data_IF_168274254116
#
_entry.id   IF_168274254116
#
_cell.length_a   1.000
_cell.length_b   1.000
_cell.length_c   1.000
_cell.angle_alpha   90.00
_cell.angle_beta   90.00
_cell.angle_gamma   90.00
#
_symmetry.space_group_name_H-M   'P 1'
#
loop_
_entity.id
_entity.type
_entity.pdbx_description
1 polymer ?
#
# COMPACT_ATOMS: atom_id res chain seq x y z
N UNK A 1 -14.00 13.09 -20.93
CA UNK A 1 -12.57 13.01 -21.48
C UNK A 1 -11.72 14.58 -21.18
N UNK A 2 -10.62 13.97 -20.47
CA UNK A 2 -9.48 15.24 -19.83
C UNK A 2 -8.83 15.04 -19.23
N UNK A 3 -7.68 14.13 -18.75
CA UNK A 3 -7.27 14.03 -17.23
C UNK A 3 -5.96 13.56 -17.56
N UNK A 4 -5.79 12.71 -18.19
CA UNK A 4 -4.38 12.31 -18.83
C UNK A 4 -3.04 12.89 -18.99
N UNK A 5 -3.16 14.42 -18.96
CA UNK A 5 -2.50 15.04 -19.47
C UNK A 5 -1.72 16.15 -18.45
N UNK A 6 -1.45 15.61 -17.28
CA UNK A 6 -1.00 16.13 -16.19
C UNK A 6 0.31 15.48 -15.47
N UNK A 7 0.27 14.09 -15.37
CA UNK A 7 1.29 13.00 -15.17
C UNK A 7 2.35 12.82 -16.09
N UNK A 8 1.86 13.12 -17.65
CA UNK A 8 3.15 12.47 -18.70
C UNK A 8 4.07 13.41 -18.93
N UNK A 9 3.99 14.64 -18.42
CA UNK A 9 5.29 15.84 -18.69
C UNK A 9 5.97 16.19 -17.40
N UNK A 10 5.50 15.36 -16.35
CA UNK A 10 6.53 15.47 -15.21
C UNK A 10 7.79 14.71 -15.17
N UNK A 11 7.45 13.41 -15.56
CA UNK A 11 8.86 12.34 -15.31
C UNK A 11 9.69 12.69 -16.66
N UNK A 12 9.49 12.84 -17.70
CA UNK A 12 10.45 13.04 -18.84
C UNK A 12 10.85 14.40 -18.81
N UNK A 13 10.92 15.22 -17.78
CA UNK A 13 11.63 17.09 -17.70
C UNK A 13 12.45 16.33 -16.68
N UNK A 14 12.80 15.82 -15.54
CA UNK A 14 13.20 15.84 -14.63
C UNK A 14 14.55 14.51 -14.54
N UNK A 15 14.03 13.60 -15.10
CA UNK A 15 15.33 12.66 -15.56
C UNK A 15 16.42 12.43 -16.32
N UNK A 16 16.99 14.60 -16.76
CA UNK A 16 17.88 14.43 -17.67
C UNK A 16 19.11 14.79 -16.87
N UNK A 17 19.40 15.11 -15.20
CA UNK A 17 19.78 15.17 -14.36
C UNK A 17 20.24 13.69 -13.51
N UNK A 18 20.89 13.01 -13.97
CA UNK A 18 21.59 11.28 -13.40
C UNK A 18 21.17 10.39 -13.03
N UNK A 19 20.08 10.06 -14.06
CA UNK A 19 19.49 8.59 -14.03
C UNK A 19 20.87 7.81 -15.12
N UNK A 20 20.97 6.35 -13.92
CA UNK A 20 22.32 5.53 -14.60
C UNK A 20 20.56 4.82 -15.77
N UNK A 21 21.34 4.33 -16.93
CA UNK A 21 20.21 3.68 -17.84
C UNK A 21 19.55 2.84 -17.57
N UNK A 22 19.92 1.71 -16.71
CA UNK A 22 18.79 0.75 -16.14
C UNK A 22 17.42 1.82 -15.17
N UNK A 23 17.51 2.42 -14.69
CA UNK A 23 16.14 3.05 -14.18
C UNK A 23 15.12 3.68 -15.53
N UNK A 24 15.62 3.91 -16.61
CA UNK A 24 14.79 4.22 -17.49
C UNK A 24 14.13 2.86 -18.11
N UNK A 25 14.66 1.74 -17.84
CA UNK A 25 13.87 0.53 -18.65
C UNK A 25 12.70 0.16 -17.35
N UNK A 26 12.93 0.71 -16.35
CA UNK A 26 12.08 0.34 -15.15
C UNK A 26 10.74 0.93 -15.06
N UNK A 27 10.71 2.47 -15.75
CA UNK A 27 9.77 3.04 -15.44
C UNK A 27 8.70 2.33 -16.93
N UNK A 28 9.81 1.80 -18.18
CA UNK A 28 8.76 1.38 -19.32
C UNK A 28 8.46 0.37 -18.96
N UNK A 29 8.10 -0.31 -17.65
CA UNK A 29 7.90 -1.55 -17.10
C UNK A 29 6.47 -1.02 -16.35
N UNK A 30 6.77 0.11 -15.10
CA UNK A 30 5.60 0.20 -14.55
C UNK A 30 4.10 0.31 -15.27
N UNK A 31 4.01 1.29 -16.49
CA UNK A 31 3.44 1.46 -17.18
C UNK A 31 2.56 0.19 -18.19
N UNK A 32 3.05 -1.05 -18.05
CA UNK A 32 2.61 -2.63 -18.24
C UNK A 32 2.14 -3.08 -17.44
N UNK A 33 2.40 -2.97 -16.44
CA UNK A 33 1.77 -3.81 -15.01
C UNK A 33 0.54 -3.77 -14.39
N UNK A 34 -0.39 -2.76 -14.35
CA UNK A 34 -0.89 -1.50 -13.83
C UNK A 34 -2.36 -1.93 -14.54
N UNK A 35 -2.54 -3.13 -14.91
CA UNK A 35 -3.68 -3.52 -15.57
C UNK A 35 -4.49 -4.88 -15.07
N UNK A 36 -3.71 -5.84 -14.86
CA UNK A 36 -4.36 -6.63 -13.84
C UNK A 36 -3.80 -7.23 -12.24
N UNK A 37 -5.28 -6.90 -11.55
CA UNK A 37 -5.65 -7.86 -10.40
C UNK A 37 -4.68 -7.80 -9.15
N UNK A 38 -5.50 -7.26 -8.21
CA UNK A 38 -4.64 -7.22 -6.65
C UNK A 38 -5.42 -8.26 -5.91
N UNK A 39 -6.36 -9.38 -6.56
CA UNK A 39 -6.88 -10.22 -5.49
C UNK A 39 -6.62 -11.86 -5.61
N UNK A 40 -5.57 -12.46 -6.71
CA UNK A 40 -5.77 -13.51 -6.61
C UNK A 40 -4.91 -14.37 -5.99
N UNK A 41 -3.47 -13.84 -5.58
CA UNK A 41 -2.46 -14.45 -5.29
C UNK A 41 -2.22 -14.96 -3.25
N UNK A 42 -3.24 -14.07 -2.44
CA UNK A 42 -3.37 -14.04 -1.60
C UNK A 42 -3.64 -15.77 -0.75
N UNK A 43 -5.16 -15.61 -1.80
CA UNK A 43 -5.84 -17.16 -1.01
C UNK A 43 -4.96 -18.56 -1.00
N UNK A 44 -4.37 -18.87 -2.40
CA UNK A 44 -4.05 -20.09 -2.37
C UNK A 44 -3.25 -20.39 -1.25
N UNK A 45 -2.23 -19.98 -1.03
CA UNK A 45 -1.14 -20.08 0.43
C UNK A 45 -1.33 -20.73 1.70
N UNK A 46 -3.08 -20.01 1.87
CA UNK A 46 -3.21 -20.24 3.42
C UNK A 46 -3.81 -21.12 4.14
N UNK A 47 -4.61 -21.80 2.81
CA UNK A 47 -5.26 -23.13 3.24
C UNK A 47 -4.27 -24.03 2.98
N UNK A 48 -2.68 -24.24 2.74
CA UNK A 48 -2.15 -25.73 3.09
C UNK A 48 -1.64 -25.23 4.71
N UNK A 49 -1.50 -23.76 5.34
CA UNK A 49 -0.52 -24.33 6.21
C UNK A 49 -1.31 -24.28 7.71
N UNK A 50 -2.84 -23.91 7.69
CA UNK A 50 -3.59 -23.95 8.64
C UNK A 50 -4.75 -24.50 8.62
N UNK A 51 -4.69 -26.24 8.95
CA UNK A 51 -4.98 -26.87 8.91
C UNK A 51 -6.20 -26.71 9.94
N UNK A 52 -7.64 -26.45 9.76
CA UNK A 52 -8.47 -26.20 10.98
C UNK A 52 -8.66 -25.55 11.82
N UNK A 53 -7.55 -24.77 12.19
CA UNK A 53 -7.45 -23.90 13.49
C UNK A 53 -8.61 -22.79 13.32
N UNK A 54 -9.69 -22.76 14.25
CA UNK A 54 -10.31 -21.46 14.22
C UNK A 54 -9.84 -20.36 13.61
N UNK A 55 -9.10 -19.98 13.02
CA UNK A 55 -8.32 -18.76 12.82
C UNK A 55 -9.36 -18.13 11.67
N UNK A 56 -9.70 -16.95 12.04
CA UNK A 56 -10.05 -16.07 10.79
C UNK A 56 -9.07 -15.51 10.02
N UNK A 57 -9.41 -15.18 8.37
CA UNK A 57 -8.74 -14.74 7.89
C UNK A 57 -8.60 -12.92 7.80
N UNK A 58 -7.54 -12.45 7.73
CA UNK A 58 -8.15 -10.73 7.76
C UNK A 58 -8.93 -10.71 6.61
N UNK A 59 -8.69 -10.72 5.53
CA UNK A 59 -9.52 -10.45 4.23
C UNK A 59 -10.83 -10.86 4.27
N UNK A 60 -11.36 -11.80 5.34
CA UNK A 60 -12.39 -12.30 5.31
C UNK A 60 -13.17 -10.88 6.14
N UNK A 61 -12.55 -11.06 6.89
CA UNK A 61 -12.94 -9.89 8.31
C UNK A 61 -13.57 -8.89 7.71
N UNK A 62 -12.15 -8.40 7.22
CA UNK A 62 -12.47 -7.30 6.28
C UNK A 62 -13.39 -7.29 5.59
N UNK A 63 -13.96 -7.99 4.67
CA UNK A 63 -14.57 -7.98 3.66
C UNK A 63 -16.69 -7.58 4.60
N UNK A 64 -16.29 -8.72 5.62
CA UNK A 64 -17.90 -8.51 6.42
C UNK A 64 -17.95 -7.21 7.24
N UNK A 65 -16.67 -6.63 7.23
CA UNK A 65 -17.06 -5.73 8.19
C UNK A 65 -17.28 -4.37 7.05
N UNK A 66 -16.67 -4.36 5.74
CA UNK A 66 -17.41 -3.23 4.86
C UNK A 66 -18.81 -3.58 4.64
N UNK A 67 -19.23 -5.06 3.90
CA UNK A 67 -20.66 -4.64 3.91
C UNK A 67 -21.33 -4.51 4.46
N UNK A 68 -20.92 -4.95 6.15
CA UNK A 68 -21.73 -3.91 7.40
C UNK A 68 -22.03 -2.76 7.12
N UNK A 69 -20.86 -1.54 7.03
CA UNK A 69 -20.76 -0.50 6.57
C UNK A 69 -21.38 0.12 5.41
N UNK A 70 -21.35 -0.53 4.46
CA UNK A 70 -22.58 -0.01 3.15
C UNK A 70 -23.93 -0.12 3.68
N UNK A 71 -24.09 -1.63 4.25
CA UNK A 71 -25.71 -1.53 5.14
C UNK A 71 -25.97 -0.73 5.69
N UNK A 72 -25.04 0.12 6.75
CA UNK A 72 -25.08 0.67 7.49
C UNK A 72 -24.97 2.68 6.60
N UNK A 73 -23.97 3.00 5.88
CA UNK A 73 -24.58 4.03 5.04
C UNK A 73 -25.80 4.25 4.20
N UNK A 74 -26.47 3.15 3.91
CA UNK A 74 -28.05 3.22 3.40
C UNK A 74 -28.39 3.51 4.42
N UNK A 75 -28.44 4.14 5.77
CA UNK A 75 -29.31 4.18 6.72
C UNK A 75 -29.07 5.69 6.74
N UNK A 76 -30.17 6.74 7.27
CA UNK A 76 -30.18 8.08 8.01
C UNK A 76 -28.99 8.38 8.99
N UNK A 77 -28.45 9.39 9.16
CA UNK A 77 -27.62 9.72 10.23
C UNK A 77 -28.42 9.40 11.64
N UNK A 78 -30.01 9.52 12.14
CA UNK A 78 -30.82 9.30 13.07
C UNK A 78 -30.85 7.64 13.42
N UNK A 79 -30.83 7.06 12.46
CA UNK A 79 -30.94 5.62 12.33
C UNK A 79 -29.81 5.01 12.90
N UNK A 80 -28.77 5.39 12.36
CA UNK A 80 -27.28 4.82 13.17
C UNK A 80 -26.75 5.42 14.65
N UNK A 81 -27.21 7.04 15.11
CA UNK A 81 -26.93 6.88 16.17
C UNK A 81 -28.38 6.27 17.47
N UNK A 82 -29.30 6.19 16.95
CA UNK A 82 -29.97 5.32 17.59
C UNK A 82 -29.75 3.71 17.51
N UNK A 83 -28.99 3.58 16.44
CA UNK A 83 -28.55 2.07 17.09
C UNK A 83 -27.30 1.82 18.04
N UNK A 84 -26.68 3.03 18.28
CA UNK A 84 -25.29 3.01 18.98
C UNK A 84 -25.77 3.31 20.57
N UNK A 85 -26.82 3.96 21.42
CA UNK A 85 -27.34 4.15 22.02
C UNK A 85 -26.94 3.04 22.83
N UNK A 86 -27.77 1.50 22.56
CA UNK A 86 -27.64 0.43 22.89
C UNK A 86 -26.57 -0.31 22.66
N UNK A 87 -24.79 0.49 21.51
CA UNK A 87 -24.32 -0.70 21.29
C UNK A 87 -23.43 -1.05 22.72
N UNK A 88 -22.90 -2.16 22.62
CA UNK A 88 -21.76 -2.46 23.45
C UNK A 88 -20.41 -1.52 22.71
N UNK A 89 -19.99 -0.67 23.89
CA UNK A 89 -18.47 -0.16 23.75
C UNK A 89 -17.31 -0.58 23.36
N UNK A 90 -17.03 -1.78 23.62
CA UNK A 90 -15.61 -2.70 24.04
C UNK A 90 -16.39 -3.43 23.18
N UNK A 91 -15.34 -3.59 22.03
CA UNK A 91 -15.77 -4.87 20.59
C UNK A 91 -14.55 -5.51 20.99
N UNK A 92 -15.26 -6.87 20.54
CA UNK A 92 -14.94 -7.99 20.95
C UNK A 92 -13.40 -8.51 19.91
N UNK A 93 -12.65 -9.10 20.71
CA UNK A 93 -10.97 -9.08 20.15
C UNK A 93 -11.39 -10.47 18.92
N UNK A 94 -10.45 -10.78 18.35
CA UNK A 94 -10.30 -12.07 17.56
C UNK A 94 -9.03 -11.81 17.09
N UNK A 95 -8.52 -13.50 17.32
CA UNK A 95 -6.95 -13.56 16.44
C UNK A 95 -7.26 -13.96 15.13
N UNK A 96 -6.03 -13.55 14.75
CA UNK A 96 -5.56 -13.69 12.88
C UNK A 96 -4.70 -13.70 12.67
N UNK A 97 -4.62 -14.67 12.00
CA UNK A 97 -3.38 -15.19 11.41
C UNK A 97 -3.23 -14.32 9.73
N UNK A 98 -1.81 -14.07 9.46
CA UNK A 98 -1.49 -13.63 8.44
C UNK A 98 0.46 -13.93 7.79
N UNK A 99 0.27 -13.80 6.72
CA UNK A 99 1.81 -13.95 5.78
C UNK A 99 2.32 -12.80 5.64
N UNK A 100 3.37 -12.76 5.65
CA UNK A 100 4.26 -11.75 5.65
C UNK A 100 5.96 -11.94 5.31
N UNK A 101 6.42 -11.04 4.26
CA UNK A 101 7.67 -11.42 3.50
C UNK A 101 8.39 -10.82 4.70
N UNK A 102 9.22 -11.30 4.95
CA UNK A 102 10.73 -10.93 5.87
C UNK A 102 11.70 -9.93 4.51
N UNK A 103 11.72 -8.76 4.80
CA UNK A 103 12.21 -8.04 3.33
C UNK A 103 13.78 -7.54 4.49
N UNK A 104 14.61 -7.26 3.51
CA UNK A 104 16.33 -7.33 3.63
C UNK A 104 16.28 -5.33 4.53
N UNK A 105 16.82 -5.49 5.02
CA UNK A 105 16.82 -4.03 5.48
C UNK A 105 17.37 -3.08 4.96
N UNK A 106 18.75 -3.56 4.22
CA UNK A 106 19.57 -3.07 3.53
C UNK A 106 18.82 -2.39 2.96
N UNK A 107 18.23 -2.88 1.31
CA UNK A 107 17.56 -2.45 0.79
C UNK A 107 16.17 -1.03 1.05
N UNK A 108 15.77 -1.39 2.18
CA UNK A 108 14.79 -0.64 3.04
C UNK A 108 15.62 0.96 3.22
N UNK A 109 16.62 0.46 3.80
CA UNK A 109 17.36 1.93 4.46
C UNK A 109 17.95 2.84 3.17
N UNK A 110 18.94 2.07 2.41
CA UNK A 110 19.40 2.55 1.27
C UNK A 110 18.67 2.92 0.10
N UNK A 111 17.09 2.92 0.30
CA UNK A 111 15.64 3.63 -0.63
C UNK A 111 15.46 4.77 -0.07
N UNK A 112 15.51 4.85 1.59
CA UNK A 112 15.30 5.79 2.32
C UNK A 112 16.04 7.15 2.33
N UNK A 113 17.47 6.34 2.24
CA UNK A 113 18.36 7.14 2.36
C UNK A 113 18.52 8.04 0.73
N UNK A 114 18.56 7.68 -0.38
CA UNK A 114 18.37 7.73 -1.61
C UNK A 114 17.11 8.94 -1.78
N UNK A 115 15.97 8.76 -1.10
CA UNK A 115 15.06 9.45 -1.30
C UNK A 115 15.36 10.79 -0.22
N UNK A 116 16.53 10.94 0.61
CA UNK A 116 16.59 12.34 1.28
C UNK A 116 15.22 13.19 1.52
N UNK A 117 14.03 12.31 2.34
CA UNK A 117 13.17 12.43 3.22
C UNK A 117 12.22 13.18 2.21
N UNK A 118 12.22 12.94 0.75
CA UNK A 118 11.19 13.63 -0.10
C UNK A 118 10.60 11.94 -0.39
N UNK A 119 8.73 12.54 -1.05
CA UNK A 119 8.54 11.71 -1.77
C UNK A 119 8.95 11.16 -3.14
N UNK A 120 9.44 9.60 -3.61
CA UNK A 120 9.81 9.71 -5.15
C UNK A 120 8.69 9.57 -6.22
N UNK A 121 7.29 9.67 -5.71
CA UNK A 121 6.23 9.31 -6.57
C UNK A 121 5.66 11.14 -6.89
N UNK A 122 5.11 11.89 -5.44
CA UNK A 122 5.22 13.24 -5.31
C UNK A 122 5.84 14.67 -5.18
N UNK A 123 7.13 13.95 -5.25
CA UNK A 123 7.88 15.16 -4.93
C UNK A 123 8.03 16.04 -3.50
N UNK A 124 6.64 15.58 -2.61
CA UNK A 124 6.53 16.75 -1.91
C UNK A 124 7.54 15.92 -0.83
N UNK A 125 8.16 16.59 0.51
CA UNK A 125 8.39 15.60 1.63
C UNK A 125 7.58 15.10 2.54
N UNK A 126 8.53 14.71 3.05
CA UNK A 126 7.86 13.66 4.33
C UNK A 126 6.74 14.10 5.24
N UNK A 127 5.85 13.62 5.51
CA UNK A 127 4.61 14.48 6.09
C UNK A 127 4.77 15.08 7.50
N UNK A 128 5.94 14.18 8.12
CA UNK A 128 6.09 14.31 9.74
C UNK A 128 8.20 13.75 9.79
N UNK A 129 8.02 13.69 11.20
CA UNK A 129 9.31 13.30 11.28
C UNK A 129 8.76 12.17 12.87
N UNK A 130 9.99 11.03 12.23
CA UNK A 130 9.61 9.66 13.55
C UNK A 130 10.24 10.44 14.67
N UNK A 131 9.29 10.04 15.70
CA UNK A 131 9.56 10.45 17.02
C UNK A 131 10.83 9.83 17.69
N UNK A 132 11.16 9.10 17.34
CA UNK A 132 12.50 8.05 17.87
C UNK A 132 13.85 8.98 17.16
N UNK A 133 13.63 9.45 16.67
CA UNK A 133 14.91 9.23 15.80
C UNK A 133 15.03 10.69 14.87
N UNK A 134 14.34 11.43 14.59
CA UNK A 134 13.66 12.78 13.75
C UNK A 134 14.01 12.49 12.28
N UNK A 135 14.16 10.73 11.69
CA UNK A 135 13.94 10.97 10.31
C UNK A 135 12.96 11.06 9.68
N UNK A 136 12.91 12.07 8.42
CA UNK A 136 11.83 12.13 7.87
C UNK A 136 11.00 10.47 7.20
N UNK A 137 9.72 10.46 7.89
CA UNK A 137 8.66 9.58 7.44
C UNK A 137 8.16 9.53 6.12
N UNK A 138 9.04 8.38 5.68
CA UNK A 138 8.84 7.60 4.13
C UNK A 138 8.22 6.17 4.67
N UNK A 139 7.76 5.64 3.41
CA UNK A 139 7.16 4.26 3.37
C UNK A 139 7.97 3.72 1.97
N UNK A 140 8.80 2.28 2.38
CA UNK A 140 9.09 1.57 0.47
C UNK A 140 7.92 1.19 0.49
N UNK A 141 7.78 1.02 -0.97
CA UNK A 141 6.84 0.13 -1.81
C UNK A 141 8.01 -0.10 -2.95
N UNK A 142 7.53 -1.76 -3.05
CA UNK A 142 8.44 -2.48 -4.16
C UNK A 142 7.08 -1.99 -5.33
N UNK A 143 8.10 -1.44 -6.25
CA UNK A 143 7.11 -1.05 -7.98
C UNK A 143 6.56 -2.46 -8.35
N UNK A 144 7.01 -3.43 -8.33
CA UNK A 144 6.31 -5.02 -8.94
C UNK A 144 6.49 -5.62 -6.96
N UNK A 145 5.16 -5.83 -7.28
CA UNK A 145 4.81 -6.39 -5.65
C UNK A 145 5.35 -7.29 -5.21
N UNK A 146 5.80 -7.89 -3.76
CA UNK A 146 6.53 -9.01 -3.82
C UNK A 146 5.53 -10.26 -3.57
N UNK A 147 3.90 -10.15 -3.74
CA UNK A 147 2.93 -11.12 -3.91
C UNK A 147 3.35 -11.41 -5.29
N UNK A 148 3.03 -10.32 -6.12
CA UNK A 148 3.64 -11.04 -7.66
C UNK A 148 4.89 -11.33 -8.10
N UNK A 149 5.23 -11.91 -7.75
CA UNK A 149 7.16 -12.32 -7.69
C UNK A 149 7.80 -11.19 -7.61
N UNK A 150 7.80 -9.85 -7.37
CA UNK A 150 8.90 -8.90 -7.31
C UNK A 150 9.77 -9.53 -6.28
N UNK A 151 11.04 -8.80 -6.63
CA UNK A 151 12.49 -8.67 -6.17
C UNK A 151 11.99 -7.83 -4.96
N UNK A 152 12.94 -8.23 -3.97
CA UNK A 152 13.39 -7.10 -2.99
C UNK A 152 14.70 -6.46 -3.06
N UNK A 153 14.70 -5.88 -3.84
CA UNK A 153 16.04 -4.99 -4.17
C UNK A 153 15.71 -3.39 -4.60
N UNK A 154 16.73 -2.80 -4.53
CA UNK A 154 17.04 -1.31 -4.63
C UNK A 154 16.19 -0.42 -6.18
N UNK A 155 16.11 -1.73 -6.78
CA UNK A 155 15.94 -0.89 -8.17
C UNK A 155 14.38 -1.26 -8.49
N UNK A 156 13.62 -2.33 -7.72
CA UNK A 156 12.69 -2.11 -7.63
C UNK A 156 11.65 -1.70 -6.42
N UNK A 157 12.24 -0.83 -5.74
CA UNK A 157 11.67 -0.45 -4.63
C UNK A 157 11.67 1.51 -4.75
N UNK A 158 10.77 2.21 -4.21
CA UNK A 158 10.18 3.48 -4.35
C UNK A 158 10.13 3.96 -2.55
N UNK A 159 11.04 4.90 -2.32
CA UNK A 159 10.15 6.11 -0.91
C UNK A 159 8.82 6.32 -1.14
N UNK A 160 8.41 6.55 -0.83
CA UNK A 160 6.63 6.81 -0.81
C UNK A 160 6.09 7.58 0.42
N UNK A 161 5.14 8.33 0.36
CA UNK A 161 4.65 9.49 1.89
C UNK A 161 3.60 8.46 1.62
N UNK A 162 2.86 8.27 2.86
CA UNK A 162 1.65 7.33 3.32
C UNK A 162 0.26 7.66 1.99
N UNK A 163 0.40 8.51 1.46
CA UNK A 163 -0.94 8.77 0.75
C UNK A 163 -0.78 8.20 -0.62
N UNK A 164 0.65 8.65 -1.65
CA UNK A 164 1.21 7.67 -2.05
C UNK A 164 1.16 6.15 -2.01
N UNK A 165 1.69 5.82 -1.00
CA UNK A 165 1.65 4.04 -0.84
C UNK A 165 0.26 3.70 -1.01
N UNK A 166 -0.84 4.24 -0.37
CA UNK A 166 -1.76 4.17 -0.61
C UNK A 166 -2.58 4.11 -1.75
N UNK A 167 -2.43 5.16 -2.51
CA UNK A 167 -3.09 5.16 -3.82
C UNK A 167 -1.93 4.03 -4.86
N UNK A 168 -1.02 4.08 -4.28
CA UNK A 168 -0.75 2.77 -5.07
C UNK A 168 -1.27 1.35 -5.37
N UNK A 169 -1.89 1.10 -3.92
CA UNK A 169 -2.95 -0.23 -3.43
C UNK A 169 -3.96 -0.30 -4.00
N UNK A 170 -4.68 1.01 -3.61
CA UNK A 170 -5.96 0.98 -3.94
C UNK A 170 -6.53 2.06 -4.66
N UNK A 171 -5.99 3.12 -5.20
CA UNK A 171 -6.28 4.65 -6.31
C UNK A 171 -6.23 3.70 -7.78
N UNK A 172 -7.39 4.08 -8.13
CA UNK A 172 -8.10 4.16 -9.33
C UNK A 172 -7.42 5.33 -10.42
#
# INVERSE_FOLDING_TARGET
>A
MRSHGVFKTFIKQHWKRGATDDGKRVLGMYERVNIRNNEACHIEQNSKLFGNTGAVVLETLNEELQQSIEKSLKLSSSERKNRLVGANKIPKQVIVVTTAYARNPDVVAEVLLRAKGMCESCHADAPFRRSKDGSPFLEVHHIIQLSMGGKDTVENTIAVCPNCHRKFHFGA
#
